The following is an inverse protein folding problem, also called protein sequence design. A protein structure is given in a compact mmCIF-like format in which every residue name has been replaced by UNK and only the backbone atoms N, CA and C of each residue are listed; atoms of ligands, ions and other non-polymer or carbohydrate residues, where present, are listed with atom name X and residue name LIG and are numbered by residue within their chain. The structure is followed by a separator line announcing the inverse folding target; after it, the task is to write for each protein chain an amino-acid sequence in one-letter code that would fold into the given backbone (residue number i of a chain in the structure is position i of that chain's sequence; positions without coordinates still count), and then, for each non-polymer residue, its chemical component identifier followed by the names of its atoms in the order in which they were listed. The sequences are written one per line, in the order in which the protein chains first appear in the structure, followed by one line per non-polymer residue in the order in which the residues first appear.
data_IF_550625087669
#
_entry.id   IF_550625087669
#
_cell.length_a   1.000
_cell.length_b   1.000
_cell.length_c   1.000
_cell.angle_alpha   90.00
_cell.angle_beta   90.00
_cell.angle_gamma   90.00
#
_symmetry.space_group_name_H-M   'P 1'
#
loop_
_entity.id
_entity.type
_entity.pdbx_description
1 polymer ?
#
# COMPACT_ATOMS: atom_id res chain seq x y z
N UNK A 1 -0.23 -5.35 -13.10
CA UNK A 1 0.54 -5.41 -12.52
C UNK A 1 0.41 -6.32 -11.05
N UNK A 2 0.62 -6.54 -10.42
CA UNK A 2 0.76 -7.60 -9.07
C UNK A 2 0.87 -6.39 -7.86
N UNK A 3 -0.38 -7.41 -6.86
CA UNK A 3 0.22 -6.39 -5.92
C UNK A 3 0.01 -7.68 -4.56
N UNK A 4 1.17 -7.36 -3.92
CA UNK A 4 1.18 -8.06 -2.56
C UNK A 4 0.96 -7.42 -1.81
N UNK A 5 0.12 -7.83 -0.67
CA UNK A 5 -0.73 -7.20 0.59
C UNK A 5 0.13 -7.86 2.17
N UNK A 6 0.55 -6.93 2.59
CA UNK A 6 1.44 -7.27 4.23
C UNK A 6 0.02 -6.74 5.39
N UNK A 7 -0.28 -7.89 5.65
CA UNK A 7 -1.88 -7.76 6.62
C UNK A 7 -2.68 -7.71 5.98
N UNK A 8 -3.59 -9.19 5.77
CA UNK A 8 -4.93 -9.61 5.21
C UNK A 8 -6.31 -9.19 6.30
N UNK A 9 -6.24 -8.30 7.00
CA UNK A 9 -7.14 -8.18 8.17
C UNK A 9 -7.84 -7.62 7.18
N UNK A 10 -9.15 -6.39 8.08
CA UNK A 10 -10.27 -5.82 7.62
C UNK A 10 -10.36 -5.08 6.12
N UNK A 11 -8.94 -4.02 6.38
CA UNK A 11 -8.76 -3.05 5.51
C UNK A 11 -8.01 -3.83 4.48
N UNK A 12 -7.20 -4.89 4.55
CA UNK A 12 -6.76 -5.77 3.09
C UNK A 12 -7.47 -6.59 2.69
N UNK A 13 -8.46 -7.38 3.19
CA UNK A 13 -9.66 -7.86 2.57
C UNK A 13 -10.33 -6.80 1.94
N UNK A 14 -10.76 -6.10 2.79
CA UNK A 14 -11.48 -4.90 1.64
C UNK A 14 -10.62 -4.63 0.43
N UNK A 15 -9.64 -4.09 0.53
CA UNK A 15 -9.15 -3.86 -0.88
C UNK A 15 -9.40 -5.55 -1.72
N UNK A 16 -9.26 -6.41 -1.34
CA UNK A 16 -9.03 -7.26 -2.12
C UNK A 16 -10.40 -7.29 -2.53
N UNK A 17 -11.75 -7.45 -2.18
CA UNK A 17 -12.82 -8.06 -2.73
C UNK A 17 -13.34 -6.30 -3.41
N UNK A 18 -12.70 -5.07 -2.92
CA UNK A 18 -13.17 -3.73 -3.88
C UNK A 18 -12.30 -3.56 -5.35
N UNK A 19 -11.11 -4.45 -5.39
CA UNK A 19 -10.11 -4.68 -6.78
C UNK A 19 -10.99 -5.88 -7.78
N UNK A 20 -11.86 -7.01 -6.73
CA UNK A 20 -12.50 -8.27 -7.37
C UNK A 20 -13.61 -7.32 -8.45
N UNK A 21 -14.26 -7.05 -7.47
CA UNK A 21 -15.78 -6.55 -7.68
C UNK A 21 -15.93 -5.72 -8.87
N UNK A 22 -14.57 -4.65 -8.92
CA UNK A 22 -14.72 -3.34 -9.93
C UNK A 22 -13.14 -3.27 -10.64
N UNK A 23 -13.15 -5.03 -10.91
CA UNK A 23 -12.06 -4.94 -11.91
C UNK A 23 -11.88 -4.53 -13.11
N UNK A 24 -12.94 -4.75 -14.27
CA UNK A 24 -13.21 -4.37 -15.56
C UNK A 24 -13.09 -2.58 -15.46
N UNK A 25 -13.48 -2.16 -14.49
CA UNK A 25 -14.12 -0.49 -14.32
C UNK A 25 -12.05 -0.04 -14.26
N UNK A 26 -11.51 -0.72 -13.00
CA UNK A 26 -10.24 -0.58 -13.00
C UNK A 26 -9.82 -0.61 -13.81
N UNK A 27 -9.45 -1.52 -14.84
CA UNK A 27 -8.87 -1.90 -15.97
C UNK A 27 -9.26 -1.08 -17.28
N UNK A 28 -10.17 -0.22 -17.26
CA UNK A 28 -10.60 0.44 -18.59
C UNK A 28 -9.94 1.78 -18.05
N UNK A 29 -10.16 2.27 -16.36
CA UNK A 29 -9.24 3.47 -16.47
C UNK A 29 -8.05 3.48 -16.20
N UNK A 30 -7.36 2.39 -15.70
CA UNK A 30 -5.90 2.61 -15.75
C UNK A 30 -4.99 2.06 -16.77
N UNK A 31 -5.91 1.54 -17.85
CA UNK A 31 -5.18 0.80 -19.32
C UNK A 31 -4.40 -0.59 -18.82
N UNK A 32 -4.30 -0.95 -17.50
CA UNK A 32 -3.92 -2.24 -17.16
C UNK A 32 -4.61 -2.95 -16.03
N UNK A 33 -4.21 -4.35 -15.96
CA UNK A 33 -4.87 -5.22 -15.38
C UNK A 33 -4.25 -5.05 -14.18
N UNK A 34 -4.82 -4.48 -12.78
CA UNK A 34 -4.58 -5.22 -11.39
C UNK A 34 -5.01 -5.71 -10.80
N UNK A 35 -4.23 -6.52 -9.91
CA UNK A 35 -4.72 -7.58 -9.13
C UNK A 35 -3.75 -8.00 -7.91
N UNK A 36 -4.38 -8.62 -7.00
CA UNK A 36 -3.66 -8.82 -5.99
C UNK A 36 -3.35 -10.25 -6.14
N UNK A 37 -2.39 -10.48 -5.81
CA UNK A 37 -1.72 -12.37 -5.94
C UNK A 37 -0.98 -13.01 -4.50
N UNK A 38 -1.10 -11.85 -4.13
CA UNK A 38 0.17 -12.59 -3.21
C UNK A 38 -0.32 -11.85 -1.92
N UNK A 39 -0.10 -12.16 -0.45
CA UNK A 39 -0.80 -11.87 0.83
C UNK A 39 0.15 -12.54 1.66
N UNK A 40 1.10 -11.82 2.82
CA UNK A 40 1.46 -12.24 4.08
C UNK A 40 0.53 -11.86 5.35
N UNK A 41 0.21 -13.11 5.77
CA UNK A 41 -0.73 -12.91 7.45
C UNK A 41 0.09 -13.56 7.97
N UNK A 42 -0.56 -13.82 9.56
CA UNK A 42 -0.22 -14.55 10.47
C UNK A 42 -0.89 -15.46 10.88
N UNK A 43 -1.67 -16.06 10.56
CA UNK A 43 -2.26 -17.29 10.45
C UNK A 43 -3.17 -17.02 8.96
N UNK A 44 -2.37 -18.47 8.56
CA UNK A 44 -2.81 -18.77 7.26
C UNK A 44 -4.61 -19.58 7.44
N UNK A 45 -4.50 -20.13 8.31
CA UNK A 45 -5.85 -20.68 8.59
C UNK A 45 -6.91 -19.95 9.06
N UNK A 46 -6.72 -18.91 9.17
CA UNK A 46 -8.14 -17.76 9.68
C UNK A 46 -8.75 -17.18 8.85
N UNK A 47 -10.00 -17.36 9.10
CA UNK A 47 -11.09 -16.95 7.98
C UNK A 47 -11.14 -15.74 7.78
N UNK A 48 -11.02 -14.98 6.33
CA UNK A 48 -11.14 -14.39 6.14
C UNK A 48 -12.47 -13.22 5.35
N UNK A 49 -12.25 -12.13 5.34
CA UNK A 49 -13.43 -11.52 4.87
C UNK A 49 -13.41 -11.13 3.37
N UNK A 50 -12.63 -11.81 2.54
CA UNK A 50 -12.15 -11.93 1.31
C UNK A 50 -12.24 -13.27 0.33
N UNK A 51 -12.12 -13.02 -0.83
CA UNK A 51 -11.41 -14.61 -0.88
C UNK A 51 -10.15 -14.76 -0.79
N UNK A 52 -9.43 -15.80 -0.79
CA UNK A 52 -8.09 -16.20 -0.81
C UNK A 52 -7.94 -17.51 -1.93
N UNK A 53 -8.87 -17.81 -2.40
CA UNK A 53 -8.52 -19.04 -3.06
C UNK A 53 -7.25 -18.89 -4.14
N UNK A 54 -7.39 -17.63 -5.15
CA UNK A 54 -6.76 -17.19 -5.94
C UNK A 54 -5.09 -16.47 -5.41
N UNK A 55 -4.79 -16.41 -4.06
CA UNK A 55 -3.90 -15.84 -3.28
C UNK A 55 -2.92 -17.00 -3.14
N UNK A 56 -1.51 -16.56 -3.24
CA UNK A 56 -0.33 -16.94 -1.97
C UNK A 56 -0.46 -16.84 -0.99
N UNK A 57 -0.84 -17.39 0.02
CA UNK A 57 -0.71 -16.56 1.20
C UNK A 57 0.71 -17.10 1.92
N UNK A 58 1.26 -16.64 2.57
CA UNK A 58 2.63 -16.70 3.36
C UNK A 58 2.55 -16.26 4.41
N UNK A 59 3.26 -17.01 5.85
CA UNK A 59 3.18 -16.11 7.03
C UNK A 59 5.12 -15.47 7.36
N UNK A 60 5.94 -15.42 5.61
CA UNK A 60 6.50 -14.67 5.87
C UNK A 60 6.52 -13.33 5.44
N UNK A 61 6.64 -12.19 6.05
CA UNK A 61 6.11 -10.97 4.75
C UNK A 61 6.93 -10.53 4.04
N UNK A 62 8.70 -11.24 4.54
CA UNK A 62 9.64 -11.11 3.51
C UNK A 62 9.61 -11.44 1.94
N UNK A 63 8.90 -12.42 1.66
CA UNK A 63 8.53 -13.23 0.52
C UNK A 63 7.80 -12.47 -0.90
N UNK A 64 7.00 -11.30 0.49
CA UNK A 64 6.40 -10.55 -0.45
C UNK A 64 7.15 -9.80 -1.30
N UNK A 65 7.87 -8.84 -0.14
CA UNK A 65 8.82 -7.22 -0.64
C UNK A 65 9.81 -7.98 -1.65
N UNK A 66 10.21 -9.06 -1.89
CA UNK A 66 11.59 -9.77 -2.33
C UNK A 66 11.21 -10.17 -3.17
N UNK A 67 9.51 -10.92 -3.80
CA UNK A 67 9.06 -11.48 -5.04
C UNK A 67 9.35 -10.27 -6.36
N UNK A 68 10.15 -10.61 -7.38
CA UNK A 68 10.25 -10.04 -8.06
C UNK A 68 9.18 -9.66 -9.56
N UNK A 69 8.21 -10.84 -9.10
CA UNK A 69 6.47 -10.80 -9.65
C UNK A 69 5.81 -9.69 -9.18
N UNK A 70 5.99 -8.95 -8.15
CA UNK A 70 4.97 -8.07 -7.42
C UNK A 70 5.74 -6.43 -7.71
N UNK A 71 4.69 -5.83 -8.42
CA UNK A 71 5.02 -4.68 -8.57
C UNK A 71 4.88 -3.60 -7.20
N UNK A 72 3.58 -3.86 -7.27
CA UNK A 72 3.30 -2.70 -5.64
C UNK A 72 2.99 -3.56 -4.73
N UNK A 73 3.66 -3.30 -3.37
CA UNK A 73 3.30 -3.21 -2.09
C UNK A 73 2.08 -2.57 -1.13
N UNK A 74 0.80 -3.12 -0.79
CA UNK A 74 0.34 -2.82 0.26
C UNK A 74 0.63 -3.31 1.34
N UNK A 75 1.37 -1.89 2.55
CA UNK A 75 1.41 -2.16 3.67
C UNK A 75 0.38 -1.68 4.65
N UNK A 76 -0.14 -2.75 4.94
CA UNK A 76 -1.65 -2.79 5.98
C UNK A 76 -1.45 -3.24 7.39
N UNK A 77 -0.10 -3.44 8.25
CA UNK A 77 -0.03 -4.62 9.36
C UNK A 77 -0.21 -4.21 10.40
N UNK A 78 0.57 -2.40 10.28
CA UNK A 78 0.54 -1.45 11.47
C UNK A 78 2.08 -1.69 12.23
N UNK A 79 1.81 -0.93 13.02
CA UNK A 79 3.49 -0.86 13.97
C UNK A 79 4.00 0.29 13.17
N UNK A 80 5.58 -0.08 14.03
CA UNK A 80 6.69 0.97 12.82
C UNK A 80 7.77 -0.06 13.02
N UNK A 81 8.27 -0.55 13.75
CA UNK A 81 9.37 -1.64 13.19
C UNK A 81 9.60 -2.86 12.24
N UNK A 82 8.77 -3.77 12.58
CA UNK A 82 8.95 -4.52 11.33
C UNK A 82 8.40 -4.03 9.91
N UNK A 83 7.43 -2.71 10.27
CA UNK A 83 6.75 -2.41 8.90
C UNK A 83 7.71 -1.45 8.08
N UNK A 84 8.10 -0.75 8.77
CA UNK A 84 9.49 -0.09 8.55
C UNK A 84 10.46 -0.49 7.64
N UNK A 85 10.95 -1.52 7.77
CA UNK A 85 12.01 -2.34 7.53
C UNK A 85 11.36 -3.55 5.95
N UNK A 86 9.96 -3.84 5.74
CA UNK A 86 9.72 -3.89 4.70
C UNK A 86 9.10 -3.11 3.60
N UNK A 87 8.54 -1.73 4.26
CA UNK A 87 8.76 -0.91 3.47
C UNK A 87 9.91 -0.39 2.58
N UNK A 88 10.73 0.27 3.53
CA UNK A 88 12.10 0.11 3.01
C UNK A 88 13.07 -1.11 2.05
N UNK A 89 12.70 -1.85 2.58
CA UNK A 89 13.42 -3.60 1.49
C UNK A 89 12.50 -3.38 0.05
N UNK A 90 11.09 -2.69 0.46
CA UNK A 90 9.99 -2.91 -1.05
C UNK A 90 10.60 -1.98 -2.12
N UNK A 91 10.84 -0.87 -1.66
CA UNK A 91 11.38 0.45 -2.45
C UNK A 91 13.25 -0.16 -3.03
N UNK A 92 13.64 -0.97 -1.97
CA UNK A 92 14.98 -1.20 -2.47
C UNK A 92 15.04 -1.73 -3.45
N UNK A 93 14.23 -3.09 -3.67
CA UNK A 93 14.25 -3.94 -4.46
C UNK A 93 13.19 -2.63 -5.87
N UNK A 94 12.87 -1.74 -5.83
CA UNK A 94 11.99 -1.39 -6.98
C UNK A 94 10.55 -1.38 -6.92
N UNK A 95 10.01 -1.55 -5.92
CA UNK A 95 8.29 -1.46 -5.70
C UNK A 95 7.94 -0.04 -5.42
N UNK A 96 6.69 0.17 -5.90
CA UNK A 96 5.33 0.89 -5.16
C UNK A 96 5.18 1.12 -4.28
N UNK A 97 5.00 1.40 -3.57
CA UNK A 97 4.36 1.18 -1.78
C UNK A 97 3.64 2.00 -1.84
N UNK A 98 2.13 1.47 -0.85
CA UNK A 98 0.93 2.08 -0.63
C UNK A 98 0.91 1.73 1.14
N UNK A 99 0.84 2.63 1.74
CA UNK A 99 0.73 2.64 3.48
C UNK A 99 -0.47 3.11 3.65
N UNK A 100 -1.58 2.42 4.57
CA UNK A 100 -2.46 3.02 5.29
C UNK A 100 -1.85 3.63 6.99
N UNK A 101 -0.42 2.71 7.42
CA UNK A 101 0.28 3.57 8.64
C UNK A 101 0.51 4.42 8.72
N UNK A 102 -0.19 5.25 9.71
CA UNK A 102 -0.38 6.32 10.64
C UNK A 102 0.74 6.85 10.93
N UNK A 103 1.41 6.00 12.07
CA UNK A 103 2.39 5.81 12.79
C UNK A 103 3.89 5.74 12.16
N UNK A 104 3.52 5.20 11.11
CA UNK A 104 5.02 4.65 10.17
C UNK A 104 5.29 5.71 9.93
N UNK A 105 4.47 7.08 9.18
CA UNK A 105 4.60 7.82 8.33
C UNK A 105 4.77 9.15 9.18
N UNK A 106 4.01 9.15 10.41
CA UNK A 106 4.18 10.33 11.38
C UNK A 106 5.82 10.10 11.90
N UNK A 107 6.21 8.79 11.87
CA UNK A 107 7.47 9.06 12.77
C UNK A 107 8.72 9.09 11.40
N UNK A 108 8.65 7.96 10.55
CA UNK A 108 9.54 8.07 9.51
C UNK A 108 9.08 8.42 8.17
N UNK A 109 8.27 9.28 7.74
CA UNK A 109 7.89 9.49 6.33
C UNK A 109 8.88 10.34 5.78
N UNK A 110 9.27 11.28 5.77
CA UNK A 110 10.42 12.06 5.47
C UNK A 110 11.35 10.71 5.24
N UNK A 111 12.27 10.12 5.64
CA UNK A 111 13.19 9.16 5.16
C UNK A 111 12.92 8.24 4.33
N UNK A 112 11.50 7.91 4.21
CA UNK A 112 11.10 6.72 3.38
C UNK A 112 10.63 7.67 1.97
N UNK A 113 10.30 8.55 2.08
CA UNK A 113 9.85 9.31 0.75
C UNK A 113 11.34 9.64 -0.06
N UNK A 114 12.07 10.19 0.57
CA UNK A 114 13.46 10.76 0.44
C UNK A 114 14.16 9.16 -0.20
N UNK A 115 14.10 7.72 0.44
CA UNK A 115 14.30 6.67 -0.27
C UNK A 115 13.64 6.30 -1.65
N UNK A 116 12.27 6.89 -1.36
CA UNK A 116 11.21 6.05 -2.91
C UNK A 116 11.73 6.90 -3.84
N UNK A 117 12.17 8.56 -3.82
CA UNK A 117 12.62 9.19 -5.02
C UNK A 117 13.81 8.87 -5.41
N UNK A 118 14.86 8.58 -4.10
CA UNK A 118 16.21 8.15 -5.28
C UNK A 118 16.00 6.74 -5.26
N UNK A 119 14.98 6.44 -5.44
CA UNK A 119 14.90 4.19 -6.14
C UNK A 119 13.77 4.11 -7.03
N UNK A 120 13.31 6.05 -7.26
CA UNK A 120 12.48 6.33 -8.50
C UNK A 120 11.22 5.46 -8.39
N UNK A 121 10.33 5.01 -7.15
CA UNK A 121 9.25 4.69 -6.91
C UNK A 121 8.75 5.56 -5.97
N UNK A 122 7.24 5.02 -6.05
CA UNK A 122 6.44 5.82 -5.75
C UNK A 122 5.58 5.67 -3.69
N UNK A 123 6.27 6.27 -2.73
CA UNK A 123 5.19 5.85 -1.54
C UNK A 123 4.01 6.69 -1.63
N UNK A 124 2.83 6.07 -1.46
CA UNK A 124 1.87 6.27 -1.30
C UNK A 124 0.97 6.63 -0.05
N UNK A 125 0.32 7.25 0.78
CA UNK A 125 -0.09 7.25 1.79
C UNK A 125 -1.39 7.70 2.03
N UNK A 126 -2.00 8.14 1.41
CA UNK A 126 -3.24 8.68 1.68
C UNK A 126 -4.48 7.91 2.58
N UNK A 127 -4.85 6.74 2.80
CA UNK A 127 -5.46 6.33 3.37
C UNK A 127 -4.78 6.01 5.12
N UNK A 128 -3.34 6.77 4.87
CA UNK A 128 -2.58 6.88 6.45
C UNK A 128 -3.52 8.26 6.85
N UNK A 129 -3.87 9.14 5.98
CA UNK A 129 -4.50 10.66 6.44
C UNK A 129 -5.89 11.11 6.17
N UNK A 130 -6.39 11.49 7.35
CA UNK A 130 -7.96 12.23 7.22
C UNK A 130 -8.59 10.97 6.70
N UNK A 131 -8.22 9.96 7.08
CA UNK A 131 -9.35 8.77 7.06
C UNK A 131 -9.93 8.34 5.09
N UNK A 132 -11.30 8.97 4.91
CA UNK A 132 -11.69 8.81 3.65
C UNK A 132 -11.12 9.69 2.65
N UNK A 133 -10.56 10.88 3.43
CA UNK A 133 -10.70 12.24 2.79
C UNK A 133 -9.61 12.59 1.55
N UNK A 134 -9.73 12.63 0.29
CA UNK A 134 -8.35 12.60 0.03
C UNK A 134 -7.60 13.91 -0.16
N UNK A 135 -7.02 14.12 0.72
CA UNK A 135 -6.33 15.28 1.09
C UNK A 135 -5.49 15.63 0.66
N UNK A 136 -4.34 14.68 0.53
CA UNK A 136 -3.51 14.62 0.07
C UNK A 136 -3.12 15.34 -1.55
N UNK A 137 -4.06 14.39 -2.69
CA UNK A 137 -4.37 14.57 -3.80
C UNK A 137 -4.87 16.00 -3.86
N UNK A 138 -5.70 16.56 -3.01
CA UNK A 138 -6.38 17.71 -3.09
C UNK A 138 -5.27 18.91 -3.06
N UNK A 139 -4.54 18.72 -1.77
CA UNK A 139 -2.67 19.68 -1.90
C UNK A 139 -1.62 19.82 -3.03
N UNK A 140 -1.77 18.34 -3.53
CA UNK A 140 -0.53 18.56 -4.63
C UNK A 140 -1.04 18.52 -5.50
N UNK A 141 -2.13 18.39 -6.28
CA UNK A 141 -2.52 18.37 -7.15
C UNK A 141 -3.90 19.34 -7.66
N UNK A 142 -4.58 19.88 -6.37
CA UNK A 142 -5.53 21.35 -7.08
C UNK A 142 -5.05 22.24 -6.20
N UNK A 143 -4.35 22.41 -5.06
CA UNK A 143 -3.56 23.42 -4.63
C UNK A 143 -2.18 23.93 -5.14
N UNK A 144 -1.33 23.61 -6.23
CA UNK A 144 -0.35 22.73 -6.92
C UNK A 144 0.37 24.55 -6.85
N UNK A 145 -0.45 25.82 -7.38
CA UNK A 145 0.13 27.09 -7.71
C UNK A 145 -0.33 27.73 -6.06
N UNK A 146 -1.04 27.20 -5.22
CA UNK A 146 -1.04 28.12 -3.87
C UNK A 146 -0.23 27.76 -2.85
N UNK A 147 0.66 28.73 -1.85
CA UNK A 147 0.93 29.05 -0.64
C UNK A 147 0.10 28.34 0.68
N UNK A 148 -0.09 26.95 0.85
CA UNK A 148 -0.55 27.14 2.44
C UNK A 148 -0.02 27.44 3.14
N UNK A 149 -1.11 28.04 3.86
CA UNK A 149 -0.52 29.08 5.31
C UNK A 149 -0.36 28.71 6.67
N UNK A 150 -1.49 27.34 6.69
CA UNK A 150 -2.07 26.95 7.87
C UNK A 150 -3.04 25.59 7.41
N UNK A 151 -2.80 24.95 8.47
CA UNK A 151 -2.95 23.47 8.22
C UNK A 151 -3.87 22.90 9.72
N UNK A 152 -4.96 23.07 9.86
CA UNK A 152 -5.32 22.80 10.97
C UNK A 152 -6.40 21.60 11.21
N UNK A 153 -6.30 21.02 12.13
CA UNK A 153 -7.26 19.47 11.98
C UNK A 153 -7.66 19.26 13.60
#
# INVERSE_FOLDING_TARGET
MNIGILGLGTVGGGVVNVLNKNQSEITRRSGANIQVTHAAVRDINQDRICPTDHLKLTQDPFEIVNNTNIDIVLELMGGTGLAKELVETAIKNGKHVITANKALIATHGNELLALAKDNNVHLLFEAAVAGGIPILKSLEQGLSANKIEMLAG
#
